data_IF_539973758750
#
_entry.id   IF_539973758750
#
_cell.length_a   1.000
_cell.length_b   1.000
_cell.length_c   1.000
_cell.angle_alpha   90.00
_cell.angle_beta   90.00
_cell.angle_gamma   90.00
#
_symmetry.space_group_name_H-M   'P 1'
#
loop_
_entity.id
_entity.type
_entity.pdbx_description
1 polymer ?
#
# COMPACT_ATOMS: atom_id res chain seq x y z
N UNK A 1 -9.50 7.67 -12.03
CA UNK A 1 -9.67 8.92 -11.47
C UNK A 1 -8.49 9.51 -11.80
N UNK A 2 -8.05 10.13 -13.29
CA UNK A 2 -6.82 11.04 -13.04
C UNK A 2 -6.90 12.40 -12.34
N UNK A 3 -5.48 11.97 -10.81
CA UNK A 3 -4.80 13.30 -11.17
C UNK A 3 -3.47 13.85 -11.26
N UNK A 4 -3.55 15.23 -11.36
CA UNK A 4 -2.37 16.04 -11.67
C UNK A 4 -1.42 16.20 -10.83
N UNK A 5 -0.36 15.31 -10.57
CA UNK A 5 0.68 15.38 -9.40
C UNK A 5 2.01 16.27 -10.33
N UNK A 6 2.34 16.87 -9.37
CA UNK A 6 3.57 17.75 -9.76
C UNK A 6 4.66 17.00 -8.82
N UNK A 7 5.39 16.68 -9.97
CA UNK A 7 7.16 15.56 -9.31
C UNK A 7 8.62 16.66 -9.99
N UNK A 8 9.41 16.76 -8.74
CA UNK A 8 10.31 17.39 -9.32
C UNK A 8 11.58 16.27 -9.39
N UNK A 9 12.01 16.03 -10.85
CA UNK A 9 12.98 14.47 -11.11
C UNK A 9 14.53 15.28 -9.88
N UNK A 10 14.50 14.16 -9.54
CA UNK A 10 16.48 14.28 -9.67
C UNK A 10 17.55 14.27 -10.82
N UNK A 11 18.54 14.85 -11.05
CA UNK A 11 19.50 14.65 -11.83
C UNK A 11 19.83 13.37 -12.48
N UNK A 12 20.24 12.08 -11.04
CA UNK A 12 20.55 10.76 -11.55
C UNK A 12 19.11 10.55 -12.02
N UNK A 13 18.13 10.56 -11.82
CA UNK A 13 16.36 9.68 -12.25
C UNK A 13 16.44 10.36 -13.90
N UNK A 14 16.57 11.79 -13.99
CA UNK A 14 16.93 12.39 -15.06
C UNK A 14 17.80 11.99 -16.24
N UNK A 15 19.08 11.83 -15.80
CA UNK A 15 20.31 11.02 -16.75
C UNK A 15 20.00 9.65 -16.86
N UNK A 16 19.36 8.82 -15.69
CA UNK A 16 18.71 7.30 -16.03
C UNK A 16 18.08 7.01 -16.94
N UNK A 17 16.72 7.85 -17.16
CA UNK A 17 15.74 7.74 -18.10
C UNK A 17 15.84 8.12 -19.22
N UNK A 18 17.37 9.51 -19.40
CA UNK A 18 17.78 9.68 -20.74
C UNK A 18 18.41 8.35 -21.40
N UNK A 19 19.58 7.89 -20.07
CA UNK A 19 19.99 6.84 -21.08
C UNK A 19 19.65 5.75 -21.62
N UNK A 20 18.26 5.21 -20.83
CA UNK A 20 17.75 4.06 -21.18
C UNK A 20 16.57 4.57 -22.04
N UNK A 21 16.14 5.72 -22.35
CA UNK A 21 14.72 6.34 -23.36
C UNK A 21 13.77 5.95 -22.20
N UNK A 22 13.74 5.64 -20.93
CA UNK A 22 12.29 5.75 -20.16
C UNK A 22 11.53 7.16 -20.12
N UNK A 23 10.79 6.79 -19.96
CA UNK A 23 9.20 7.92 -20.16
C UNK A 23 8.90 7.90 -18.64
N UNK A 24 9.74 8.77 -17.61
CA UNK A 24 9.44 9.05 -16.23
C UNK A 24 8.03 8.98 -15.44
N UNK A 25 7.22 9.64 -16.29
CA UNK A 25 6.03 8.96 -16.06
C UNK A 25 5.36 8.00 -15.86
N UNK A 26 5.54 7.41 -17.05
CA UNK A 26 5.24 5.89 -17.22
C UNK A 26 5.86 5.21 -15.75
N UNK A 27 7.45 5.08 -16.14
CA UNK A 27 7.84 4.50 -14.46
C UNK A 27 7.58 5.22 -13.51
N UNK A 28 7.42 6.09 -12.96
CA UNK A 28 6.15 6.46 -12.00
C UNK A 28 5.29 5.57 -11.48
N UNK A 29 4.32 5.71 -12.81
CA UNK A 29 3.43 5.04 -12.74
C UNK A 29 3.26 3.50 -12.66
N UNK A 30 4.13 3.06 -13.16
CA UNK A 30 4.23 1.40 -13.35
C UNK A 30 4.60 1.59 -11.50
N UNK A 31 5.45 1.91 -10.88
CA UNK A 31 5.87 1.68 -9.76
C UNK A 31 4.77 2.03 -8.63
N UNK A 32 3.73 2.88 -8.54
CA UNK A 32 2.78 3.29 -7.88
C UNK A 32 1.61 2.32 -8.09
N UNK A 33 1.70 1.40 -9.62
CA UNK A 33 0.81 0.45 -9.41
C UNK A 33 1.33 -1.17 -8.77
N UNK A 34 2.19 -0.95 -8.33
CA UNK A 34 3.19 -2.15 -7.72
C UNK A 34 2.89 -2.00 -6.02
N UNK A 35 2.12 -1.04 -5.16
CA UNK A 35 1.97 -0.81 -4.30
C UNK A 35 0.69 -1.51 -3.72
N UNK A 36 0.62 -2.66 -3.20
CA UNK A 36 -0.43 -3.68 -2.64
C UNK A 36 -0.41 -4.24 -1.67
N UNK A 37 -0.32 -4.02 -0.29
CA UNK A 37 -0.58 -4.72 0.68
C UNK A 37 -1.26 -6.51 0.80
N UNK A 38 -2.35 -6.58 -0.04
CA UNK A 38 -2.97 -7.96 -0.61
C UNK A 38 -1.75 -9.03 -1.41
N UNK A 39 -1.33 -7.92 -2.59
CA UNK A 39 0.40 -8.89 -3.23
C UNK A 39 1.21 -9.22 -2.37
N UNK A 40 1.22 -8.29 -1.46
CA UNK A 40 2.96 -8.53 -0.46
C UNK A 40 2.71 -9.36 0.63
N UNK A 41 1.90 -9.46 1.10
CA UNK A 41 1.43 -10.48 2.45
C UNK A 41 0.77 -11.82 1.67
N UNK A 42 0.55 -12.20 0.45
CA UNK A 42 -0.07 -13.10 0.05
C UNK A 42 1.06 -13.93 -0.93
N UNK A 43 2.24 -13.17 -1.15
CA UNK A 43 3.00 -13.89 -1.74
C UNK A 43 4.45 -13.20 -1.95
N UNK A 44 5.06 -13.62 -1.33
CA UNK A 44 6.30 -13.07 -0.78
C UNK A 44 7.35 -13.30 -1.80
N UNK A 45 6.89 -13.92 -2.23
CA UNK A 45 8.25 -14.28 -3.58
C UNK A 45 7.69 -13.71 -5.31
N UNK A 46 6.52 -12.38 -5.10
CA UNK A 46 6.61 -12.23 -6.20
C UNK A 46 7.52 -10.84 -6.29
N UNK A 47 7.99 -10.79 -7.62
CA UNK A 47 8.75 -9.52 -8.10
C UNK A 47 7.95 -8.43 -8.07
N UNK A 48 6.77 -8.00 -7.74
CA UNK A 48 6.14 -6.52 -7.54
C UNK A 48 6.04 -6.13 -6.03
N UNK A 49 7.32 -6.44 -5.55
CA UNK A 49 6.83 -6.17 -3.90
C UNK A 49 7.50 -5.02 -3.83
N UNK A 50 8.68 -4.39 -4.19
CA UNK A 50 9.32 -3.56 -4.30
C UNK A 50 8.75 -2.20 -3.73
N UNK A 51 7.44 -1.86 -5.09
CA UNK A 51 6.74 -0.73 -4.67
C UNK A 51 6.06 -0.82 -3.50
N UNK A 52 5.49 -2.33 -2.65
CA UNK A 52 5.16 -1.79 -1.48
C UNK A 52 6.18 -2.32 -0.26
N UNK A 53 7.23 -2.01 -0.30
CA UNK A 53 8.10 -2.07 0.48
C UNK A 53 8.46 -0.65 0.71
N UNK A 54 8.82 0.32 -0.78
CA UNK A 54 9.16 1.44 -0.46
C UNK A 54 7.64 2.22 0.40
N UNK A 55 6.92 1.97 -0.03
CA UNK A 55 5.76 2.29 0.65
C UNK A 55 5.41 1.85 2.26
N UNK A 56 5.84 1.24 2.71
CA UNK A 56 5.91 0.76 3.87
C UNK A 56 7.50 1.39 4.69
N UNK A 57 8.26 1.26 4.34
CA UNK A 57 9.69 2.21 4.64
C UNK A 57 9.62 3.86 4.41
N UNK A 58 8.75 4.10 3.56
CA UNK A 58 7.86 6.10 3.52
C UNK A 58 7.32 5.76 4.76
N UNK A 59 6.36 5.34 5.11
CA UNK A 59 5.40 5.11 6.16
C UNK A 59 6.33 5.03 7.39
N UNK A 60 7.45 4.14 7.79
CA UNK A 60 7.96 4.43 8.75
C UNK A 60 9.05 5.35 9.25
N UNK A 61 9.61 5.69 8.45
CA UNK A 61 10.24 7.32 8.24
C UNK A 61 9.26 8.40 8.60
N UNK A 62 7.87 8.53 7.10
CA UNK A 62 7.38 9.95 7.80
C UNK A 62 6.60 9.77 8.50
N UNK A 63 5.82 8.41 9.17
CA UNK A 63 4.80 8.11 9.83
C UNK A 63 4.78 9.43 11.09
N UNK A 64 5.58 9.95 11.80
CA UNK A 64 5.67 11.43 12.27
C UNK A 64 4.87 12.17 11.76
N UNK A 65 4.59 12.80 10.09
CA UNK A 65 3.84 13.45 9.95
C UNK A 65 2.57 13.37 9.41
N UNK A 66 1.89 12.20 9.69
CA UNK A 66 0.46 11.30 9.59
C UNK A 66 -0.10 10.99 10.64
N UNK A 67 -1.03 10.98 10.64
CA UNK A 67 -2.25 10.68 11.94
C UNK A 67 -2.58 9.51 11.72
N UNK A 68 -2.13 8.49 11.90
CA UNK A 68 -1.77 7.15 11.61
C UNK A 68 -2.31 6.45 13.21
N UNK A 69 -3.62 6.18 13.45
CA UNK A 69 -4.11 5.11 14.07
C UNK A 69 -3.35 4.01 14.53
N UNK A 70 -2.02 3.91 15.52
CA UNK A 70 -0.71 2.69 15.29
C UNK A 70 -1.74 1.37 15.88
N UNK A 71 -2.61 1.37 16.64
CA UNK A 71 -3.51 0.28 17.46
C UNK A 71 -4.07 -0.23 16.62
N UNK A 72 -5.17 0.65 15.86
CA UNK A 72 -5.92 -0.08 14.56
C UNK A 72 -5.27 -0.37 13.49
N UNK A 73 -3.75 0.06 12.75
CA UNK A 73 -2.99 0.17 12.20
C UNK A 73 -2.62 -1.74 12.45
N UNK A 74 -1.87 -2.14 13.91
CA UNK A 74 -1.37 -3.08 14.16
C UNK A 74 -2.85 -4.01 14.32
N UNK A 75 -3.64 -4.12 14.40
CA UNK A 75 -5.06 -5.07 14.84
C UNK A 75 -5.21 -5.16 13.03
N UNK A 76 -5.21 -4.69 12.41
CA UNK A 76 -5.71 -4.92 10.55
C UNK A 76 -4.28 -5.43 9.85
N UNK A 77 -2.95 -5.34 10.48
CA UNK A 77 -2.18 -6.08 10.05
C UNK A 77 -1.91 -6.89 10.70
N UNK A 78 -2.30 -7.77 11.87
CA UNK A 78 -2.48 -8.79 12.38
C UNK A 78 -3.86 -9.84 11.19
N UNK A 79 -4.72 -9.01 11.27
CA UNK A 79 -5.79 -9.68 10.85
C UNK A 79 -5.34 -9.93 9.08
N UNK A 80 -4.82 -9.10 8.37
CA UNK A 80 -4.31 -9.57 7.11
C UNK A 80 -3.25 -10.92 7.49
N UNK A 81 -2.41 -10.73 8.20
CA UNK A 81 -1.82 -12.18 8.46
C UNK A 81 -2.22 -13.52 8.52
N UNK A 82 -2.81 -13.22 9.36
CA UNK A 82 -4.07 -14.73 9.83
C UNK A 82 -5.01 -15.07 8.54
N UNK A 83 -5.08 -13.72 7.90
CA UNK A 83 -5.88 -14.32 6.77
C UNK A 83 -5.49 -14.83 5.65
N UNK A 84 -4.30 -13.88 5.52
CA UNK A 84 -3.31 -14.64 4.54
C UNK A 84 -2.77 -16.06 4.55
N UNK A 85 -2.62 -16.15 5.76
CA UNK A 85 -2.07 -18.19 6.04
C UNK A 85 -3.06 -18.91 6.33
N UNK A 86 -4.25 -18.21 6.65
CA UNK A 86 -4.96 -19.27 6.43
C UNK A 86 -5.76 -19.69 5.07
N UNK A 87 -5.51 -18.67 4.29
CA UNK A 87 -5.88 -18.86 2.89
C UNK A 87 -4.53 -19.90 2.33
N UNK A 88 -3.60 -19.25 2.54
CA UNK A 88 -2.56 -20.17 2.02
C UNK A 88 -2.36 -21.81 2.47
N UNK A 89 -3.27 -22.04 4.07
CA UNK A 89 -2.77 -23.32 4.28
C UNK A 89 -4.35 -24.38 3.63
N UNK A 90 -4.93 -23.60 3.69
CA UNK A 90 -6.89 -23.58 2.57
C UNK A 90 -6.21 -24.10 1.35
N UNK A 91 -5.57 -22.99 0.77
CA UNK A 91 -5.42 -23.71 -1.15
C UNK A 91 -4.24 -22.80 -1.06
N UNK A 92 -2.71 -23.23 -0.97
CA UNK A 92 -1.93 -22.76 -1.39
C UNK A 92 -1.48 -22.19 -3.13
N UNK A 93 -2.41 -22.50 -4.20
CA UNK A 93 -2.67 -22.14 -5.22
C UNK A 93 -3.49 -21.05 -5.51
N UNK A 94 -4.58 -20.52 -4.65
CA UNK A 94 -5.38 -19.44 -4.49
C UNK A 94 -5.14 -18.48 -4.24
N UNK A 95 -3.68 -17.39 -4.86
CA UNK A 95 -3.68 -16.29 -5.41
C UNK A 95 -4.92 -15.09 -5.31
N UNK A 96 -5.84 -15.87 -6.15
CA UNK A 96 -6.78 -14.68 -6.30
C UNK A 96 -7.88 -14.72 -4.87
N UNK A 97 -7.24 -15.90 -4.24
CA UNK A 97 -8.83 -15.47 -2.98
C UNK A 97 -7.78 -14.52 -2.52
N UNK A 98 -6.94 -14.77 -2.16
CA UNK A 98 -5.74 -14.33 -1.23
C UNK A 98 -6.02 -12.37 -1.40
N UNK A 99 -5.74 -12.37 -2.64
CA UNK A 99 -6.07 -10.57 -3.32
C UNK A 99 -7.40 -10.56 -2.89
N UNK A 100 -7.93 -10.79 -3.35
CA UNK A 100 -9.86 -10.57 -2.77
C UNK A 100 -9.73 -10.43 -1.77
N UNK A 101 -9.66 -11.44 -0.34
CA UNK A 101 -9.51 -11.69 1.11
C UNK A 101 -9.00 -9.96 1.11
N UNK A 102 -7.60 -9.74 1.57
CA UNK A 102 -6.93 -8.98 1.61
C UNK A 102 -7.24 -7.37 1.18
N UNK A 103 -7.85 -7.43 -0.17
CA UNK A 103 -8.72 -5.81 -0.42
C UNK A 103 -9.95 -5.46 0.20
N UNK A 104 -10.51 -6.52 0.40
CA UNK A 104 -11.94 -6.36 1.52
C UNK A 104 -12.05 -6.21 2.88
N UNK A 105 -10.46 -6.73 3.50
CA UNK A 105 -10.03 -5.95 4.70
C UNK A 105 -9.36 -4.76 4.91
N UNK A 106 -8.70 -4.31 3.35
CA UNK A 106 -8.40 -2.87 3.12
C UNK A 106 -9.71 -2.06 3.29
N UNK A 107 -10.52 -2.15 2.53
CA UNK A 107 -12.00 -1.81 2.74
C UNK A 107 -12.44 -1.38 3.89
N UNK A 108 -12.38 -2.38 4.48
CA UNK A 108 -13.01 -2.41 6.17
C UNK A 108 -12.65 -1.02 7.19
N UNK A 109 -10.57 -1.37 6.96
CA UNK A 109 -9.97 -0.87 7.90
C UNK A 109 -10.23 0.65 7.31
N UNK A 110 -10.29 1.25 5.94
CA UNK A 110 -10.76 2.40 5.48
C UNK A 110 -11.50 3.32 6.37
N UNK A 111 -12.78 2.35 6.16
CA UNK A 111 -14.32 2.45 6.63
C UNK A 111 -14.40 3.08 8.03
N UNK A 112 -13.18 2.01 8.74
CA UNK A 112 -13.43 2.37 10.22
C UNK A 112 -12.35 3.79 10.68
N UNK A 113 -11.25 3.88 9.90
CA UNK A 113 -10.82 5.28 9.93
C UNK A 113 -11.32 6.72 9.92
N UNK A 114 -11.69 6.12 8.50
CA UNK A 114 -12.99 7.39 8.24
C UNK A 114 -13.83 7.73 9.39
N UNK A 115 -14.70 6.34 10.16
CA UNK A 115 -15.46 7.29 11.05
C UNK A 115 -14.84 7.31 12.56
N UNK A 116 -14.19 7.12 12.70
CA UNK A 116 -12.97 7.66 13.30
C UNK A 116 -12.71 9.35 13.56
N UNK A 117 -12.23 9.50 12.72
CA UNK A 117 -11.97 10.94 11.98
C UNK A 117 -13.01 11.64 11.83
N UNK A 118 -14.52 11.35 11.70
CA UNK A 118 -15.49 11.80 11.56
C UNK A 118 -15.84 11.99 13.03
N UNK A 119 -15.90 11.16 13.77
CA UNK A 119 -16.10 11.35 15.07
C UNK A 119 -15.43 12.20 15.75
N UNK A 120 -13.93 12.27 15.81
CA UNK A 120 -13.08 13.53 16.10
C UNK A 120 -13.97 14.74 16.02
N UNK A 121 -14.19 15.08 14.88
CA UNK A 121 -14.56 16.54 13.60
C UNK A 121 -15.54 16.46 14.79
N UNK A 122 -17.30 15.66 15.30
CA UNK A 122 -18.30 15.85 15.58
C UNK A 122 -17.99 15.65 17.33
N UNK A 123 -16.88 15.65 17.64
CA UNK A 123 -16.80 15.73 19.18
C UNK A 123 -16.04 16.36 19.42
N UNK A 124 -15.29 17.89 18.59
CA UNK A 124 -14.64 19.00 19.50
C UNK A 124 -15.40 20.26 18.65
N UNK A 125 -16.94 20.19 18.46
CA UNK A 125 -17.56 20.99 18.08
C UNK A 125 -18.32 21.33 19.36
#
# INVERSE_FOLDING_TARGET
>A
METTIHITLSEDFETLCSIYQINPEYFVQQFINQVSLPEYYSSPSNNNRWGTLFFLQFLEVELSHYEVNRELEERYLDTFDQAMQYNYDANPASCETSLTTGRNIMRQWLKIVLAERAKYITDSL
#
